data_IF_241180741083
#
_entry.id   IF_241180741083
#
_cell.length_a   1.000
_cell.length_b   1.000
_cell.length_c   1.000
_cell.angle_alpha   90.00
_cell.angle_beta   90.00
_cell.angle_gamma   90.00
#
_symmetry.space_group_name_H-M   'P 1'
#
loop_
_entity.id
_entity.type
_entity.pdbx_description
1 polymer ?
#
# COMPACT_ATOMS: atom_id res chain seq x y z
N UNK A 1 4.61 -24.61 15.97
CA UNK A 1 4.94 -23.09 15.46
C UNK A 1 5.57 -21.93 15.83
N UNK A 2 6.70 -22.03 14.95
CA UNK A 2 7.80 -20.73 15.38
C UNK A 2 7.09 -19.47 15.08
N UNK A 3 7.13 -18.58 16.00
CA UNK A 3 6.32 -17.09 15.79
C UNK A 3 7.59 -16.69 15.34
N UNK A 4 7.65 -16.38 13.99
CA UNK A 4 8.36 -15.53 13.34
C UNK A 4 8.66 -14.61 14.18
N UNK A 5 9.99 -14.16 14.45
CA UNK A 5 11.45 -13.50 15.32
C UNK A 5 11.18 -11.90 14.35
N UNK A 6 10.77 -10.86 14.98
CA UNK A 6 10.82 -9.45 14.12
C UNK A 6 12.02 -9.46 13.29
N UNK A 7 12.08 -9.13 11.92
CA UNK A 7 13.10 -8.94 11.32
C UNK A 7 13.82 -7.70 11.62
N UNK A 8 14.76 -7.81 12.36
CA UNK A 8 15.81 -6.81 13.21
C UNK A 8 16.47 -6.47 12.41
N UNK A 9 16.96 -7.26 11.31
CA UNK A 9 18.12 -6.63 10.21
C UNK A 9 17.12 -5.85 9.39
N UNK A 10 16.61 -6.39 8.92
CA UNK A 10 15.79 -5.56 7.73
C UNK A 10 15.02 -4.60 7.75
N UNK A 11 14.77 -4.43 9.74
CA UNK A 11 13.95 -3.45 10.34
C UNK A 11 15.68 -2.07 10.22
N UNK A 12 16.99 -2.59 10.56
CA UNK A 12 17.78 -2.09 10.69
C UNK A 12 18.20 -0.88 9.43
N UNK A 13 18.63 -2.10 8.41
CA UNK A 13 18.00 -1.44 7.15
C UNK A 13 17.26 -0.52 6.27
N UNK A 14 16.30 -0.88 6.36
CA UNK A 14 15.30 -0.19 6.54
C UNK A 14 15.24 1.37 6.64
N UNK A 15 15.85 1.66 7.73
CA UNK A 15 15.88 2.84 8.40
C UNK A 15 16.95 3.46 8.09
N UNK A 16 18.44 3.14 7.51
CA UNK A 16 19.07 3.42 6.82
C UNK A 16 18.82 4.04 5.29
N UNK A 17 17.83 3.27 4.39
CA UNK A 17 17.52 3.34 3.17
C UNK A 17 16.38 4.48 3.61
N UNK A 18 15.66 4.92 4.80
CA UNK A 18 14.79 5.70 5.00
C UNK A 18 15.20 7.25 5.52
N UNK A 19 16.37 7.29 6.03
CA UNK A 19 17.11 8.03 6.48
C UNK A 19 17.86 8.75 5.37
N UNK A 20 17.74 8.22 4.65
CA UNK A 20 18.65 9.54 2.78
C UNK A 20 17.33 10.56 2.35
N UNK A 21 16.30 9.78 2.90
CA UNK A 21 14.55 10.43 2.42
C UNK A 21 14.50 11.83 3.53
N UNK A 22 14.59 11.27 4.88
CA UNK A 22 14.47 12.73 5.52
C UNK A 22 14.55 12.19 7.12
N UNK A 23 14.03 13.32 7.96
CA UNK A 23 14.27 12.42 9.29
C UNK A 23 12.97 11.21 9.65
N UNK A 24 13.67 10.34 10.69
CA UNK A 24 13.18 9.01 10.59
C UNK A 24 12.91 8.71 12.35
N UNK A 25 11.09 8.14 12.24
CA UNK A 25 10.89 7.85 13.50
C UNK A 25 10.95 6.29 13.71
N UNK A 26 10.82 5.59 14.36
CA UNK A 26 10.77 4.17 14.71
C UNK A 26 9.28 3.72 15.06
N UNK A 27 8.21 3.17 14.50
CA UNK A 27 6.73 3.15 15.31
C UNK A 27 7.36 2.35 17.10
N UNK A 28 6.47 2.12 18.09
CA UNK A 28 6.72 1.95 19.41
C UNK A 28 7.04 0.09 19.64
N UNK A 29 6.89 -0.34 18.26
CA UNK A 29 7.47 -1.79 17.93
C UNK A 29 6.38 -2.90 18.63
N UNK A 30 5.00 -2.35 18.60
CA UNK A 30 3.97 -3.17 19.52
C UNK A 30 3.80 -4.59 18.54
N UNK A 31 3.45 -5.57 18.57
CA UNK A 31 3.02 -6.38 18.08
C UNK A 31 1.35 -6.03 17.58
N UNK A 32 1.21 -5.87 15.42
CA UNK A 32 0.29 -5.99 15.08
C UNK A 32 0.28 -4.20 14.20
N UNK A 33 0.97 -3.45 14.81
CA UNK A 33 1.03 -2.34 14.39
C UNK A 33 1.12 -1.90 12.97
N UNK A 34 0.44 -0.88 12.25
CA UNK A 34 0.12 -1.06 10.89
C UNK A 34 1.58 -0.89 9.80
N UNK A 35 2.09 0.46 10.97
CA UNK A 35 3.74 0.53 10.19
C UNK A 35 4.63 0.41 10.91
N UNK A 36 5.94 0.11 10.56
CA UNK A 36 7.13 0.30 11.59
C UNK A 36 7.96 1.03 11.55
N UNK A 37 8.02 1.85 10.76
CA UNK A 37 8.68 3.53 10.72
C UNK A 37 8.11 4.37 9.94
N UNK A 38 8.29 5.79 10.59
CA UNK A 38 7.96 6.91 10.03
C UNK A 38 8.79 7.76 9.36
N UNK A 39 8.50 8.56 8.02
CA UNK A 39 9.60 9.01 7.57
C UNK A 39 9.09 10.10 6.92
N UNK A 40 9.76 11.76 7.92
CA UNK A 40 9.00 13.10 7.79
C UNK A 40 10.29 13.65 6.30
N UNK A 41 9.51 13.58 5.31
CA UNK A 41 10.07 14.40 3.81
C UNK A 41 9.53 15.64 4.02
N UNK A 42 10.35 16.63 2.86
CA UNK A 42 9.91 18.11 3.28
C UNK A 42 8.71 18.42 2.77
N UNK A 43 8.04 17.86 1.98
CA UNK A 43 6.23 18.33 1.88
C UNK A 43 5.55 16.43 1.86
N UNK A 44 5.75 15.51 3.00
CA UNK A 44 4.92 15.07 3.45
C UNK A 44 5.66 13.76 4.08
N UNK A 45 4.44 12.96 5.33
CA UNK A 45 5.23 12.37 6.09
C UNK A 45 4.63 10.68 5.20
N UNK A 46 5.91 10.18 5.33
CA UNK A 46 5.47 8.68 4.89
C UNK A 46 5.44 7.57 5.92
N UNK A 47 4.32 6.85 5.57
CA UNK A 47 4.46 5.35 6.86
C UNK A 47 4.62 4.45 6.22
N UNK A 48 5.90 3.63 6.66
CA UNK A 48 6.38 2.54 6.48
C UNK A 48 6.51 1.18 7.15
N UNK A 49 5.88 0.33 6.02
CA UNK A 49 5.64 -1.06 6.96
C UNK A 49 6.18 -2.18 6.04
N UNK A 50 7.83 -2.56 6.90
CA UNK A 50 8.41 -3.71 6.33
C UNK A 50 8.56 -5.02 6.34
N UNK A 51 8.41 -5.69 5.44
CA UNK A 51 8.35 -7.10 5.26
C UNK A 51 9.74 -7.78 4.98
N UNK A 52 10.22 -9.17 5.31
CA UNK A 52 10.73 -9.97 4.51
C UNK A 52 10.00 -10.67 4.03
N UNK A 53 10.70 -11.17 2.34
CA UNK A 53 9.84 -12.34 1.66
C UNK A 53 11.22 -13.44 1.28
N UNK A 54 10.73 -14.70 0.91
CA UNK A 54 11.56 -15.79 0.15
C UNK A 54 11.45 -15.42 -1.15
N UNK A 55 10.72 -15.07 -1.89
CA UNK A 55 11.04 -14.36 -2.98
C UNK A 55 10.95 -12.99 -3.68
N UNK A 56 11.29 -12.80 -5.00
CA UNK A 56 11.43 -11.54 -5.02
C UNK A 56 9.94 -11.47 -6.09
N UNK A 57 9.42 -10.53 -6.19
CA UNK A 57 8.02 -10.13 -6.38
C UNK A 57 8.17 -9.75 -7.67
N UNK A 58 7.56 -9.80 -9.13
CA UNK A 58 7.52 -9.63 -10.54
C UNK A 58 6.23 -9.03 -10.67
N UNK A 59 5.48 -8.88 -9.75
CA UNK A 59 3.92 -7.86 -10.04
C UNK A 59 3.59 -8.10 -8.12
N UNK A 60 2.98 -6.56 -8.87
CA UNK A 60 2.31 -5.68 -7.39
C UNK A 60 1.28 -6.68 -6.96
N UNK A 61 1.24 -7.10 -7.55
CA UNK A 61 -0.40 -8.06 -7.01
C UNK A 61 0.02 -8.99 -6.03
N UNK A 62 1.07 -10.22 -6.21
CA UNK A 62 1.46 -11.00 -5.88
C UNK A 62 2.09 -10.48 -3.96
N UNK A 63 2.32 -9.08 -3.96
CA UNK A 63 2.35 -8.31 -2.74
C UNK A 63 1.08 -8.40 -1.58
N UNK A 64 0.01 -7.66 -2.74
CA UNK A 64 -1.04 -7.29 -2.42
C UNK A 64 -1.84 -9.06 -1.55
N UNK A 65 -1.49 -10.14 -2.54
CA UNK A 65 -2.19 -11.51 -2.44
C UNK A 65 -1.32 -11.86 -1.12
N UNK A 66 -0.14 -11.83 -0.72
CA UNK A 66 0.69 -12.80 0.09
C UNK A 66 0.97 -11.80 1.51
N UNK A 67 0.46 -10.37 1.50
CA UNK A 67 0.39 -9.50 2.57
C UNK A 67 -1.15 -9.15 2.91
N UNK A 68 -2.32 -9.51 2.37
CA UNK A 68 -3.22 -8.74 2.45
C UNK A 68 -4.04 -7.93 3.86
N UNK A 69 -3.30 -8.99 5.25
CA UNK A 69 -3.44 -8.37 6.57
C UNK A 69 -2.63 -7.30 6.78
N UNK A 70 -1.21 -7.03 6.54
CA UNK A 70 -0.50 -5.92 6.93
C UNK A 70 -1.24 -4.99 5.82
N UNK A 71 -1.08 -5.08 4.39
CA UNK A 71 -2.10 -4.18 3.30
C UNK A 71 -3.70 -3.28 4.22
N UNK A 72 -3.91 -4.72 4.59
CA UNK A 72 -5.48 -3.65 5.15
C UNK A 72 -5.19 -2.93 6.41
N UNK A 73 -3.88 -3.20 7.28
CA UNK A 73 -3.99 -2.42 8.56
C UNK A 73 -3.38 -1.01 8.40
N UNK A 74 -2.04 -1.44 7.17
CA UNK A 74 -1.74 0.38 6.63
C UNK A 74 -3.42 1.11 5.98
N UNK A 75 -3.83 0.41 5.09
CA UNK A 75 -5.49 0.79 5.01
C UNK A 75 -5.82 1.65 5.72
N UNK A 76 -5.99 1.18 7.09
CA UNK A 76 -6.35 1.77 8.31
C UNK A 76 -5.98 3.46 8.90
N UNK A 77 -4.85 3.57 7.79
CA UNK A 77 -4.10 4.79 8.10
C UNK A 77 -4.90 5.71 6.81
N UNK A 78 -5.17 6.73 7.28
CA UNK A 78 -6.07 7.84 6.69
C UNK A 78 -5.10 8.25 5.81
N UNK A 79 -5.37 8.03 4.32
CA UNK A 79 -4.44 9.41 3.08
C UNK A 79 -4.72 10.60 3.12
N UNK A 80 -3.52 11.12 3.56
CA UNK A 80 -4.61 12.87 2.85
C UNK A 80 -3.07 13.38 2.00
N UNK A 81 -3.43 14.33 1.48
CA UNK A 81 -2.28 15.01 0.34
C UNK A 81 -1.34 15.34 0.78
N UNK A 82 -0.68 15.17 2.01
CA UNK A 82 0.63 15.17 2.93
C UNK A 82 1.14 13.64 3.74
N UNK A 83 0.34 12.84 3.62
CA UNK A 83 0.70 11.43 4.37
C UNK A 83 0.90 10.25 3.07
N UNK A 84 1.72 9.60 2.81
CA UNK A 84 1.78 8.59 1.51
C UNK A 84 1.85 7.11 2.64
N UNK A 85 1.69 5.91 2.30
CA UNK A 85 1.84 4.62 2.62
C UNK A 85 2.53 3.93 1.83
N UNK A 86 3.82 3.14 1.96
CA UNK A 86 4.37 2.76 1.52
C UNK A 86 4.78 1.26 2.31
N UNK A 87 4.87 0.25 1.38
CA UNK A 87 5.14 -0.90 1.89
C UNK A 87 6.55 -1.77 1.85
N UNK A 88 7.60 -2.28 2.13
CA UNK A 88 9.25 -2.11 1.80
C UNK A 88 9.06 -3.82 1.88
N UNK A 89 10.05 -4.65 0.91
CA UNK A 89 10.33 -5.89 1.15
C UNK A 89 11.47 -6.20 0.76
N UNK A 90 12.38 -6.70 1.70
CA UNK A 90 13.54 -7.65 2.02
C UNK A 90 13.15 -8.82 1.54
N UNK A 91 13.64 -9.13 -0.34
CA UNK A 91 14.26 -10.16 -0.50
C UNK A 91 15.25 -10.71 0.05
N UNK A 92 15.31 -12.26 -0.43
CA UNK A 92 16.78 -12.89 -0.20
C UNK A 92 17.86 -12.44 -0.61
N UNK A 93 18.98 -12.53 -0.38
CA UNK A 93 20.39 -11.97 -0.66
C UNK A 93 20.27 -10.19 -0.79
N UNK A 94 19.24 -9.65 0.17
CA UNK A 94 19.26 -7.98 0.61
C UNK A 94 18.45 -7.43 -0.17
N UNK A 95 18.49 -7.81 -1.25
CA UNK A 95 17.38 -6.92 -2.51
C UNK A 95 16.28 -6.53 -1.75
N UNK A 96 15.83 -5.22 -2.39
CA UNK A 96 14.71 -4.21 -1.32
C UNK A 96 13.59 -4.16 -3.03
N UNK A 97 13.02 -4.14 -2.25
CA UNK A 97 11.33 -3.86 -3.41
C UNK A 97 10.65 -2.38 -2.75
N UNK A 98 9.98 -1.72 -2.88
CA UNK A 98 9.41 -0.61 -2.35
C UNK A 98 7.83 -0.72 -3.79
N UNK A 99 6.82 -0.55 -2.48
CA UNK A 99 5.83 -0.37 -2.78
C UNK A 99 4.69 0.59 -2.07
N UNK A 100 4.18 1.72 -3.13
CA UNK A 100 3.12 2.69 -2.74
C UNK A 100 1.67 2.13 -3.09
N UNK A 101 1.02 2.24 -1.50
CA UNK A 101 -0.15 1.68 -1.01
C UNK A 101 -1.30 2.32 -1.57
N UNK A 102 -1.84 3.10 -2.39
CA UNK A 102 -2.83 3.94 -2.79
C UNK A 102 -3.98 3.19 -2.30
N UNK A 103 -5.50 3.77 -2.73
CA UNK A 103 -6.44 3.47 -2.27
C UNK A 103 -6.97 2.49 -2.52
N UNK A 104 -6.53 2.08 -3.62
CA UNK A 104 -7.28 1.40 -5.20
C UNK A 104 -6.32 0.94 -5.91
N UNK A 105 -4.77 0.95 -5.42
CA UNK A 105 -3.86 0.41 -6.00
C UNK A 105 -2.17 0.08 -5.63
N UNK A 106 -1.57 -0.86 -5.88
CA UNK A 106 -0.28 -1.00 -5.43
C UNK A 106 1.03 -0.79 -6.57
N UNK A 107 1.63 0.09 -6.26
CA UNK A 107 2.73 0.61 -7.51
C UNK A 107 4.20 0.10 -6.76
N UNK A 108 4.97 -0.47 -7.49
CA UNK A 108 6.39 -0.38 -7.30
C UNK A 108 7.18 1.17 -7.49
N UNK A 109 7.95 1.11 -6.63
CA UNK A 109 8.44 2.21 -6.75
C UNK A 109 10.08 2.31 -6.61
N UNK A 110 10.98 3.19 -6.51
CA UNK A 110 12.09 3.49 -5.96
C UNK A 110 12.24 3.69 -4.63
N UNK A 111 13.24 3.15 -4.08
CA UNK A 111 14.28 3.37 -3.16
C UNK A 111 14.01 5.14 -2.28
N UNK A 112 14.11 6.10 -3.32
CA UNK A 112 13.72 7.61 -2.85
C UNK A 112 12.00 7.91 -3.31
N UNK A 113 11.44 6.48 -3.11
CA UNK A 113 10.03 7.49 -3.29
C UNK A 113 9.26 7.20 -4.43
N UNK A 114 9.93 7.76 -5.51
CA UNK A 114 10.00 8.15 -7.11
C UNK A 114 9.57 6.79 -7.46
N UNK A 115 8.24 7.25 -8.64
CA UNK A 115 8.15 6.14 -9.71
C UNK A 115 9.25 5.54 -10.20
N UNK A 116 9.00 4.05 -10.94
CA UNK A 116 10.49 3.22 -11.26
C UNK A 116 10.30 3.42 -12.91
N UNK A 117 9.30 4.07 -13.64
CA UNK A 117 8.89 3.98 -14.97
C UNK A 117 7.52 4.85 -15.09
N UNK A 118 7.46 5.43 -16.33
CA UNK A 118 6.42 6.29 -16.71
C UNK A 118 5.21 5.02 -17.36
N UNK A 119 5.95 3.59 -18.16
CA UNK A 119 5.35 2.81 -18.23
C UNK A 119 5.07 1.10 -17.38
N UNK A 120 5.19 1.84 -16.24
CA UNK A 120 4.74 1.33 -14.85
C UNK A 120 3.59 1.09 -14.85
N UNK A 121 1.84 0.44 -15.45
CA UNK A 121 1.07 1.12 -15.16
C UNK A 121 0.41 0.22 -13.67
N UNK A 122 -0.28 1.35 -13.03
CA UNK A 122 -0.99 0.99 -11.60
C UNK A 122 -1.64 -0.52 -11.80
N UNK A 123 -1.17 -1.25 -10.48
CA UNK A 123 -2.26 -2.54 -10.48
C UNK A 123 -3.51 -1.83 -9.61
N UNK A 124 -4.72 -1.99 -10.01
CA UNK A 124 -5.81 -1.60 -9.91
C UNK A 124 -6.25 -2.94 -8.64
N UNK A 125 -6.45 -2.69 -7.80
CA UNK A 125 -7.27 -3.33 -6.70
C UNK A 125 -8.31 -3.64 -7.14
N UNK A 126 -8.51 -4.57 -7.40
CA UNK A 126 -10.64 -4.70 -7.48
C UNK A 126 -11.39 -4.61 -6.71
N UNK A 127 -12.49 -3.49 -6.43
CA UNK A 127 -12.94 -2.96 -5.35
C UNK A 127 -13.92 -4.29 -5.18
N UNK A 128 -14.93 -4.39 -4.28
CA UNK A 128 -16.11 -5.17 -3.70
C UNK A 128 -16.50 -4.65 -5.44
N UNK A 129 -17.56 -6.11 -5.90
CA UNK A 129 -18.60 -5.80 -7.31
C UNK A 129 -19.47 -4.87 -6.56
N UNK A 130 -19.84 -3.58 -6.96
CA UNK A 130 -21.15 -2.54 -6.67
C UNK A 130 -22.08 -3.56 -7.68
N UNK A 131 -22.87 -4.01 -6.75
CA UNK A 131 -23.74 -4.33 -7.24
C UNK A 131 -25.15 -3.65 -8.05
N UNK A 132 -25.14 -3.33 -9.02
CA UNK A 132 -25.53 -2.85 -9.89
C UNK A 132 -27.01 -2.55 -9.90
N UNK A 133 -27.78 -2.02 -8.82
CA UNK A 133 -29.15 -1.43 -8.25
C UNK A 133 -29.55 -0.72 -9.34
N UNK A 134 -29.91 -1.80 -10.74
CA UNK A 134 -30.86 -1.96 -11.85
C UNK A 134 -32.42 -1.71 -11.23
N UNK A 135 -32.68 -0.81 -10.42
CA UNK A 135 -33.76 -0.48 -10.18
C UNK A 135 -34.27 0.14 -11.58
N UNK A 136 -34.81 -0.34 -12.33
CA UNK A 136 -35.81 -0.21 -13.34
C UNK A 136 -36.78 0.92 -13.02
N UNK A 137 -36.54 2.06 -13.54
CA UNK A 137 -37.55 3.06 -13.11
C UNK A 137 -38.40 2.84 -15.03
N UNK A 138 -39.48 1.72 -14.53
CA UNK A 138 -40.56 2.18 -15.69
C UNK A 138 -41.49 3.25 -15.80
N UNK A 139 -41.18 4.48 -16.31
CA UNK A 139 -42.30 5.52 -16.34
C UNK A 139 -42.75 5.46 -16.99
N UNK A 140 -44.05 4.64 -17.29
CA UNK A 140 -45.06 4.51 -18.14
C UNK A 140 -45.66 6.41 -18.46
N UNK A 141 -45.22 7.11 -19.57
CA UNK A 141 -45.50 8.05 -19.77
C UNK A 141 -47.07 7.79 -20.22
N UNK A 142 -48.25 7.82 -19.56
CA UNK A 142 -49.53 8.02 -20.05
C UNK A 142 -49.60 9.32 -20.92
N UNK A 143 -49.93 9.46 -21.95
CA UNK A 143 -50.60 10.74 -22.38
C UNK A 143 -51.94 10.21 -22.50
N UNK A 144 -52.68 11.52 -22.21
CA UNK A 144 -54.00 11.17 -22.04
C UNK A 144 -54.31 12.64 -22.72
N UNK A 145 -54.30 12.54 -24.06
CA UNK A 145 -55.27 13.53 -24.76
C UNK A 145 -56.61 13.53 -24.28
N UNK A 146 -57.37 14.95 -23.89
CA UNK A 146 -58.37 14.58 -23.98
C UNK A 146 -58.88 16.11 -24.54
N UNK A 147 -60.06 16.34 -25.85
CA UNK A 147 -60.85 17.08 -26.42
C UNK A 147 -60.82 18.34 -26.05
#
# INVERSE_FOLDING_TARGET
MTRGRRPLTALIEAEQIALRRGAVQPAPGKRGDAFDLIIFEETRTVLVKVKRSATHFTNPLEVLYLYQREIARLHQVPLTVVTAREFWVRSPRGKWQFFLIRHDSVIEIQADGTYISRAALPVIIPGPARENDSTGINGEFTSENDE
#
